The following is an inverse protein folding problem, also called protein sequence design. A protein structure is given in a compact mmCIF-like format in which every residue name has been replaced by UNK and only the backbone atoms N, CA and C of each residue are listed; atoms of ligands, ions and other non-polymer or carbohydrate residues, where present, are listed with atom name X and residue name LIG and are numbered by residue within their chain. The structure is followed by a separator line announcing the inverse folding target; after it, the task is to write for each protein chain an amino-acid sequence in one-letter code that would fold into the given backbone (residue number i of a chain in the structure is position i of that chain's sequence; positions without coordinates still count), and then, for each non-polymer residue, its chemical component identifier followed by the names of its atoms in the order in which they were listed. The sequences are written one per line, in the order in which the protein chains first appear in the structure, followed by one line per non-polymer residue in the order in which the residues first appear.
data_IF_425789517414
#
_entry.id   IF_425789517414
#
_cell.length_a   1.000
_cell.length_b   1.000
_cell.length_c   1.000
_cell.angle_alpha   90.00
_cell.angle_beta   90.00
_cell.angle_gamma   90.00
#
_symmetry.space_group_name_H-M   'P 1'
#
loop_
_entity.id
_entity.type
_entity.pdbx_description
1 polymer ?
#
# COMPACT_ATOMS: atom_id res chain seq x y z
N UNK A 1 1.97 13.03 -11.00
CA UNK A 1 3.14 12.89 -10.40
C UNK A 1 4.05 11.82 -11.27
N UNK A 2 5.89 11.77 -11.09
CA UNK A 2 6.34 10.77 -11.50
C UNK A 2 7.07 9.98 -10.05
N UNK A 3 6.39 8.52 -10.48
CA UNK A 3 7.28 7.36 -9.24
C UNK A 3 8.38 7.56 -9.44
N UNK A 4 9.53 8.06 -8.80
CA UNK A 4 11.31 8.05 -9.10
C UNK A 4 11.86 6.75 -8.71
N UNK A 5 11.26 6.19 -7.38
CA UNK A 5 11.67 4.75 -6.90
C UNK A 5 10.39 3.86 -5.84
N UNK A 6 10.77 2.51 -6.52
CA UNK A 6 10.45 1.97 -5.09
C UNK A 6 10.68 1.04 -4.62
N UNK A 7 10.54 0.86 -3.81
CA UNK A 7 11.19 0.11 -2.12
C UNK A 7 10.52 -1.28 -2.00
N UNK A 8 11.38 -2.28 -1.98
CA UNK A 8 10.82 -3.77 -1.38
C UNK A 8 11.78 -4.45 -0.64
N UNK A 9 11.07 -5.44 -0.09
CA UNK A 9 12.32 -6.41 0.42
C UNK A 9 12.81 -7.35 -0.02
N UNK A 10 13.64 -8.51 0.30
CA UNK A 10 14.30 -9.57 -0.61
C UNK A 10 13.26 -10.72 -0.68
N UNK A 11 11.98 -10.26 -0.64
CA UNK A 11 11.16 -11.79 -1.26
C UNK A 11 11.50 -11.46 -3.32
N UNK A 12 11.34 -13.11 -2.99
CA UNK A 12 11.55 -13.76 -4.91
C UNK A 12 10.69 -13.25 -5.81
N UNK A 13 9.62 -12.72 -5.37
CA UNK A 13 8.17 -11.86 -6.10
C UNK A 13 9.19 -10.80 -6.52
N UNK A 14 9.97 -9.70 -6.16
CA UNK A 14 10.88 -8.86 -5.85
C UNK A 14 12.06 -8.89 -6.99
N UNK A 15 12.60 -9.97 -7.35
CA UNK A 15 13.45 -10.54 -7.89
C UNK A 15 13.83 -9.85 -9.46
N UNK A 16 14.37 -10.74 -10.53
CA UNK A 16 14.86 -10.09 -11.66
C UNK A 16 13.65 -9.66 -12.49
N UNK A 17 12.72 -10.45 -12.48
CA UNK A 17 11.40 -10.38 -13.60
C UNK A 17 11.19 -8.43 -12.91
N UNK A 18 10.51 -8.44 -11.75
CA UNK A 18 10.25 -7.24 -11.24
C UNK A 18 11.27 -6.20 -11.03
N UNK A 19 11.79 -6.05 -10.99
CA UNK A 19 13.55 -5.32 -11.05
C UNK A 19 13.50 -4.73 -12.33
N UNK A 20 13.57 -5.14 -13.01
CA UNK A 20 13.80 -5.09 -15.14
C UNK A 20 12.62 -4.15 -15.10
N UNK A 21 11.70 -4.63 -15.06
CA UNK A 21 10.03 -4.30 -15.28
C UNK A 21 9.89 -2.71 -14.96
N UNK A 22 9.90 -2.65 -13.71
CA UNK A 22 10.27 -1.29 -13.10
C UNK A 22 11.35 -0.27 -13.57
N UNK A 23 12.52 -0.70 -13.65
CA UNK A 23 13.60 0.07 -14.43
C UNK A 23 12.83 0.64 -15.84
N UNK A 24 12.47 -0.49 -16.97
CA UNK A 24 11.59 -0.13 -18.14
C UNK A 24 10.94 0.83 -18.27
N UNK A 25 10.25 1.07 -16.61
CA UNK A 25 9.03 1.80 -16.58
C UNK A 25 9.94 3.51 -16.55
N UNK A 26 11.23 3.84 -16.38
CA UNK A 26 12.26 4.45 -15.73
C UNK A 26 11.82 4.96 -13.99
N UNK A 27 11.69 4.29 -13.11
CA UNK A 27 11.44 4.05 -11.70
C UNK A 27 12.20 3.46 -11.22
N UNK A 28 13.28 3.59 -10.17
CA UNK A 28 14.51 3.25 -9.42
C UNK A 28 13.98 1.68 -8.83
N UNK A 29 14.52 0.72 -8.92
CA UNK A 29 14.05 -0.23 -7.54
C UNK A 29 14.81 -0.20 -6.55
N UNK A 30 14.78 -0.12 -5.32
CA UNK A 30 15.84 -0.06 -4.31
C UNK A 30 15.49 -1.45 -3.63
N UNK A 31 16.12 -2.10 -2.70
CA UNK A 31 16.02 -3.55 -1.56
C UNK A 31 16.41 -2.76 -0.19
N UNK A 32 15.57 -3.10 0.62
CA UNK A 32 15.76 -2.58 1.97
C UNK A 32 17.16 -3.19 2.11
N UNK A 33 18.00 -2.89 3.14
CA UNK A 33 18.52 -3.95 4.46
C UNK A 33 18.26 -5.11 4.71
N UNK A 34 19.48 -5.81 4.37
CA UNK A 34 18.93 -7.25 4.85
C UNK A 34 18.63 -7.31 6.85
N UNK A 35 17.64 -8.00 7.40
CA UNK A 35 17.35 -8.32 8.80
C UNK A 35 16.79 -6.88 9.16
N UNK A 36 16.50 -5.98 8.62
CA UNK A 36 15.70 -4.78 9.10
C UNK A 36 14.33 -4.19 9.04
N UNK A 37 13.75 -5.11 9.22
CA UNK A 37 12.25 -5.30 9.21
C UNK A 37 11.71 -3.93 9.42
N UNK A 38 11.80 -2.78 10.37
CA UNK A 38 11.70 -1.47 10.69
C UNK A 38 11.16 -0.53 9.13
N UNK A 39 12.41 -1.09 8.40
CA UNK A 39 12.07 -0.49 6.97
C UNK A 39 11.11 -0.70 6.18
N UNK A 40 9.84 -1.40 6.57
CA UNK A 40 9.08 -2.04 5.85
C UNK A 40 7.82 -1.24 6.86
N UNK A 41 7.87 -0.90 7.76
CA UNK A 41 6.83 -0.56 9.17
C UNK A 41 5.87 0.33 8.60
N UNK A 42 5.66 1.00 7.46
CA UNK A 42 4.72 1.62 6.61
C UNK A 42 3.40 0.73 5.87
N UNK A 43 4.20 -0.40 4.89
CA UNK A 43 3.17 -1.05 4.54
C UNK A 43 2.76 -2.68 5.71
N UNK A 44 3.79 -2.88 6.66
CA UNK A 44 3.17 -3.62 7.93
C UNK A 44 1.79 -2.88 8.78
N UNK A 45 2.14 -1.28 8.74
CA UNK A 45 1.35 -0.28 9.47
C UNK A 45 -0.60 -0.68 8.72
N UNK A 46 -0.15 -0.39 7.13
CA UNK A 46 -1.51 -0.50 6.43
C UNK A 46 -2.05 -2.25 6.60
N UNK A 47 -1.24 -3.19 6.29
CA UNK A 47 -1.87 -4.50 6.35
C UNK A 47 -1.87 -4.99 7.80
N UNK A 48 -1.69 -4.02 8.82
CA UNK A 48 -2.64 -4.10 10.09
C UNK A 48 -3.79 -3.57 9.95
N UNK A 49 -4.02 -2.32 9.86
CA UNK A 49 -5.11 -1.69 9.97
C UNK A 49 -6.22 -2.46 8.84
N UNK A 50 -5.86 -2.95 8.01
CA UNK A 50 -6.66 -3.67 7.02
C UNK A 50 -7.01 -4.72 7.68
N UNK A 51 -6.18 -5.57 8.36
CA UNK A 51 -6.18 -6.77 9.20
C UNK A 51 -7.56 -6.32 10.17
N UNK A 52 -7.21 -5.45 10.96
CA UNK A 52 -7.80 -4.86 12.09
C UNK A 52 -9.29 -4.46 11.61
N UNK A 53 -9.26 -3.77 10.60
CA UNK A 53 -10.57 -2.59 10.21
C UNK A 53 -11.62 -3.19 9.24
N UNK A 54 -10.74 -4.27 8.54
CA UNK A 54 -11.59 -5.00 7.14
C UNK A 54 -11.87 -6.04 7.51
N UNK A 55 -10.68 -6.92 7.52
CA UNK A 55 -10.98 -8.68 7.54
C UNK A 55 -11.22 -8.75 9.04
N UNK A 56 -10.85 -8.46 10.27
CA UNK A 56 -11.46 -8.97 11.76
C UNK A 56 -13.01 -9.00 11.29
N UNK A 57 -13.63 -7.37 10.55
CA UNK A 57 -14.87 -7.13 10.79
C UNK A 57 -16.00 -8.05 9.69
N UNK A 58 -14.90 -8.58 8.54
CA UNK A 58 -15.63 -9.22 7.38
C UNK A 58 -16.56 -10.34 7.57
N UNK A 59 -18.42 -10.40 7.32
CA UNK A 59 -18.56 -11.45 6.87
C UNK A 59 -18.95 -11.38 5.26
N UNK A 60 -18.51 -12.54 4.64
CA UNK A 60 -19.16 -12.38 3.20
C UNK A 60 -19.20 -13.97 3.17
N UNK A 61 -19.81 -13.94 1.54
CA UNK A 61 -20.70 -15.38 0.91
C UNK A 61 -19.29 -15.83 0.45
N UNK A 62 -18.38 -15.60 -0.16
CA UNK A 62 -17.68 -16.22 -1.29
C UNK A 62 -16.81 -15.05 -1.92
N UNK A 63 -15.96 -15.40 -2.57
CA UNK A 63 -14.98 -14.43 -3.24
C UNK A 63 -15.43 -13.36 -3.82
N UNK A 64 -16.60 -13.45 -5.20
CA UNK A 64 -17.48 -12.50 -6.00
C UNK A 64 -17.69 -11.41 -4.83
N UNK A 65 -18.16 -11.74 -3.70
CA UNK A 65 -18.67 -10.53 -2.66
C UNK A 65 -17.74 -9.93 -1.79
N UNK A 66 -16.64 -10.37 -1.96
CA UNK A 66 -15.25 -10.65 -1.02
C UNK A 66 -14.44 -9.21 -2.07
N UNK A 67 -14.64 -9.05 -3.55
CA UNK A 67 -14.23 -8.50 -4.55
C UNK A 67 -14.83 -7.13 -4.11
N UNK A 68 -16.14 -7.16 -3.69
CA UNK A 68 -16.78 -5.71 -3.87
C UNK A 68 -16.72 -5.39 -2.68
N UNK A 69 -16.72 -6.13 -1.70
CA UNK A 69 -16.45 -5.36 0.08
C UNK A 69 -14.71 -4.63 -0.20
N UNK A 70 -13.91 -5.44 -0.90
CA UNK A 70 -12.59 -4.69 -0.90
C UNK A 70 -12.48 -3.76 -1.90
N UNK A 71 -13.45 -3.33 -2.49
CA UNK A 71 -13.36 -2.59 -3.39
C UNK A 71 -14.13 -1.38 -2.71
N UNK A 72 -15.09 -1.74 -2.23
CA UNK A 72 -15.69 -0.32 -0.93
C UNK A 72 -14.74 0.38 -0.15
N UNK A 73 -13.68 -1.09 0.68
CA UNK A 73 -12.97 -0.60 1.78
C UNK A 73 -11.81 0.18 1.03
N UNK A 74 -10.88 -0.16 0.31
CA UNK A 74 -10.26 0.30 -0.32
C UNK A 74 -10.30 2.17 -1.14
N UNK A 75 -11.77 2.47 -1.34
CA UNK A 75 -12.43 3.60 -1.58
C UNK A 75 -12.78 4.32 -0.14
N UNK A 76 -13.04 3.62 0.84
CA UNK A 76 -13.66 4.27 2.23
C UNK A 76 -11.69 4.66 2.81
N UNK A 77 -10.89 3.99 2.60
CA UNK A 77 -9.93 4.09 3.38
C UNK A 77 -8.97 4.86 2.78
N UNK A 78 -9.08 5.00 1.86
CA UNK A 78 -8.36 6.20 0.42
C UNK A 78 -8.82 7.02 0.69
N UNK A 79 -10.10 7.65 0.44
CA UNK A 79 -10.95 9.12 0.31
C UNK A 79 -11.94 9.53 1.65
N UNK A 80 -11.95 8.76 2.61
CA UNK A 80 -13.15 9.25 3.90
C UNK A 80 -12.46 9.00 4.86
N UNK A 81 -11.34 7.54 5.46
CA UNK A 81 -10.70 7.12 6.38
C UNK A 81 -10.01 8.32 6.75
N UNK A 82 -10.39 9.18 8.05
CA UNK A 82 -9.25 9.88 8.48
C UNK A 82 -7.68 9.43 8.80
N UNK A 83 -6.47 10.04 9.04
CA UNK A 83 -5.20 9.30 9.47
C UNK A 83 -4.96 10.16 9.80
N UNK A 84 -4.30 9.99 11.56
CA UNK A 84 -3.77 10.51 12.26
C UNK A 84 -2.04 11.02 11.85
N UNK A 85 -1.33 9.93 10.87
CA UNK A 85 -0.10 10.51 10.08
C UNK A 85 -0.29 11.38 9.20
N UNK A 86 -1.57 11.82 8.67
CA UNK A 86 -1.69 12.75 7.72
C UNK A 86 -2.46 14.01 8.46
N UNK A 87 -2.89 14.50 10.20
CA UNK A 87 -3.15 15.24 10.69
C UNK A 87 -4.99 15.36 10.64
N UNK A 88 -5.08 14.32 10.37
CA UNK A 88 -6.63 13.62 9.97
C UNK A 88 -7.38 13.53 8.75
N UNK A 89 -6.27 14.15 7.57
CA UNK A 89 -6.72 14.04 6.36
C UNK A 89 -6.50 12.73 5.69
N UNK A 90 -7.58 12.53 4.93
CA UNK A 90 -7.15 10.92 4.03
C UNK A 90 -6.32 10.92 3.49
N UNK A 91 -5.75 9.74 2.89
CA UNK A 91 -4.55 9.53 2.06
C UNK A 91 -4.34 10.31 0.47
N UNK A 92 -5.72 10.30 0.02
CA UNK A 92 -6.10 11.28 -1.04
C UNK A 92 -5.99 12.67 -1.48
N UNK A 93 -6.59 13.43 -0.04
CA UNK A 93 -5.97 14.52 0.57
C UNK A 93 -4.52 15.10 0.58
N UNK A 94 -4.04 14.01 1.14
CA UNK A 94 -2.19 14.25 1.83
C UNK A 94 -1.78 14.05 0.89
N UNK A 95 -1.89 13.19 -0.51
CA UNK A 95 -1.29 13.05 -1.45
C UNK A 95 -1.69 14.37 -2.65
N UNK A 96 -2.95 14.59 -2.57
CA UNK A 96 -3.54 16.09 -3.45
C UNK A 96 -2.69 17.14 -3.02
N UNK A 97 -2.06 17.17 -1.72
CA UNK A 97 -1.61 18.44 -1.05
C UNK A 97 -0.08 18.28 -1.17
N UNK A 98 0.66 16.85 -1.42
CA UNK A 98 1.93 16.85 -1.77
C UNK A 98 2.15 17.09 -3.51
N UNK A 99 0.82 16.68 -4.62
CA UNK A 99 0.97 17.24 -5.95
C UNK A 99 0.62 18.86 -6.04
N UNK A 100 0.66 19.29 -5.49
CA UNK A 100 0.10 20.63 -5.54
C UNK A 100 1.85 21.78 -4.95
#
# INVERSE_FOLDING_TARGET
FRIREVRTDNGHEFQAKFHWHVEDLGIRHAYIKRATPQLNGKVERSHRSDQQEFYQLLSYKGDVDLVAKRDEWERFYNVARPHGAHNGQTPYEALRDTLM
#
